data_IF_945725725687
#
_entry.id   IF_945725725687
#
_cell.length_a   1.000
_cell.length_b   1.000
_cell.length_c   1.000
_cell.angle_alpha   90.00
_cell.angle_beta   90.00
_cell.angle_gamma   90.00
#
_symmetry.space_group_name_H-M   'P 1'
#
loop_
_entity.id
_entity.type
_entity.pdbx_description
1 polymer ?
#
# COMPACT_ATOMS: atom_id res chain seq x y z
N UNK A 1 1.62 -14.25 33.64
CA UNK A 1 2.73 -14.98 32.50
C UNK A 1 1.48 -15.07 31.27
N UNK A 2 1.19 -14.61 30.29
CA UNK A 2 0.47 -14.41 29.11
C UNK A 2 1.31 -15.75 28.60
N UNK A 3 0.21 -16.91 28.19
CA UNK A 3 0.39 -18.09 27.15
C UNK A 3 1.24 -17.58 26.02
N UNK A 4 2.21 -17.98 25.61
CA UNK A 4 2.44 -17.73 24.21
C UNK A 4 1.79 -18.49 23.29
N UNK A 5 0.54 -17.91 22.20
CA UNK A 5 -0.09 -18.11 21.48
C UNK A 5 0.58 -19.20 19.87
N UNK A 6 0.16 -20.35 19.65
CA UNK A 6 0.49 -20.47 18.27
C UNK A 6 -0.65 -19.71 17.27
N UNK A 7 0.23 -18.91 16.32
CA UNK A 7 -0.71 -18.29 15.55
C UNK A 7 -0.12 -18.71 13.74
N UNK A 8 -1.53 -18.99 13.11
CA UNK A 8 -1.37 -19.41 11.81
C UNK A 8 -1.34 -17.96 10.19
N UNK A 9 -0.63 -17.04 9.99
CA UNK A 9 -1.10 -16.49 9.18
C UNK A 9 -1.28 -17.05 7.68
N UNK A 10 -2.43 -17.12 7.47
CA UNK A 10 -3.07 -17.51 6.42
C UNK A 10 -3.02 -16.47 4.94
N UNK A 11 -1.84 -16.35 4.37
CA UNK A 11 -1.85 -15.52 4.00
C UNK A 11 -1.40 -15.80 1.42
N UNK A 12 -1.43 -15.00 0.93
CA UNK A 12 -0.31 -15.53 -0.32
C UNK A 12 0.81 -16.06 -0.49
N UNK A 13 1.91 -16.74 -1.03
CA UNK A 13 2.56 -17.09 -0.83
C UNK A 13 3.92 -16.02 -0.46
N UNK A 14 4.27 -15.96 0.51
CA UNK A 14 5.43 -14.60 0.58
C UNK A 14 6.85 -15.10 0.05
N UNK A 15 6.93 -14.39 -1.07
CA UNK A 15 8.61 -14.54 -1.24
C UNK A 15 8.66 -13.24 -2.44
N UNK A 16 9.98 -13.07 -2.11
CA UNK A 16 10.43 -11.74 -3.09
C UNK A 16 9.68 -12.17 -4.79
N UNK A 17 10.06 -11.11 -5.32
CA UNK A 17 10.30 -9.81 -5.23
C UNK A 17 8.98 -8.77 -4.14
N UNK A 18 9.15 -8.15 -3.34
CA UNK A 18 8.17 -7.73 -2.40
C UNK A 18 7.26 -6.23 -3.24
N UNK A 19 6.40 -6.71 -4.17
CA UNK A 19 5.72 -6.10 -4.52
C UNK A 19 4.48 -5.99 -4.44
N UNK A 20 3.70 -6.53 -3.67
CA UNK A 20 2.52 -6.57 -3.13
C UNK A 20 2.23 -5.92 -1.44
N UNK A 21 1.51 -5.17 -1.13
CA UNK A 21 1.30 -4.59 0.13
C UNK A 21 0.81 -5.51 1.03
N UNK A 22 0.29 -6.88 0.61
CA UNK A 22 0.10 -7.94 1.50
C UNK A 22 0.87 -9.09 2.32
N UNK A 23 2.00 -8.87 0.82
CA UNK A 23 3.23 -9.92 1.30
C UNK A 23 4.36 -9.01 2.09
N UNK A 24 3.99 -7.47 1.55
CA UNK A 24 5.49 -6.76 2.79
C UNK A 24 4.56 -7.15 3.53
N UNK A 25 3.29 -6.52 3.97
CA UNK A 25 2.69 -6.44 5.44
C UNK A 25 2.87 -7.62 6.17
N UNK A 26 2.60 -8.92 5.83
CA UNK A 26 2.55 -10.08 6.51
C UNK A 26 4.13 -10.35 6.85
N UNK A 27 4.88 -10.62 5.90
CA UNK A 27 6.36 -10.58 6.15
C UNK A 27 6.82 -9.50 7.14
N UNK A 28 6.47 -8.36 7.27
CA UNK A 28 6.56 -7.19 8.10
C UNK A 28 6.00 -7.30 9.62
N UNK A 29 4.64 -8.00 9.77
CA UNK A 29 4.16 -8.48 10.91
C UNK A 29 4.77 -9.27 11.59
N UNK A 30 5.00 -10.24 10.77
CA UNK A 30 6.33 -11.77 11.08
C UNK A 30 7.38 -11.34 11.68
N UNK A 31 8.02 -9.99 11.10
CA UNK A 31 9.26 -9.86 11.61
C UNK A 31 9.33 -8.65 13.11
N UNK A 32 7.74 -8.39 13.13
CA UNK A 32 8.17 -7.57 14.65
C UNK A 32 7.22 -8.03 15.51
N UNK A 33 6.34 -8.50 15.65
CA UNK A 33 5.79 -9.38 16.32
C UNK A 33 6.63 -10.57 17.34
N UNK A 34 6.89 -10.52 18.40
CA UNK A 34 7.41 -10.86 19.27
C UNK A 34 7.34 -11.71 20.48
N UNK A 35 6.09 -11.48 21.13
CA UNK A 35 5.42 -12.86 22.06
C UNK A 35 4.71 -13.45 21.95
N UNK A 36 4.75 -13.92 20.61
CA UNK A 36 3.79 -14.73 20.05
C UNK A 36 4.69 -16.01 19.00
N UNK A 37 4.15 -17.29 19.01
CA UNK A 37 4.38 -18.19 17.91
C UNK A 37 3.60 -17.93 16.66
N UNK A 38 4.61 -17.70 16.10
CA UNK A 38 3.96 -16.89 14.23
C UNK A 38 4.66 -18.73 13.80
N UNK A 39 3.24 -18.74 12.67
CA UNK A 39 3.36 -19.91 11.30
C UNK A 39 3.36 -18.86 10.26
N UNK A 40 4.28 -18.67 9.29
CA UNK A 40 4.04 -17.87 7.88
C UNK A 40 4.07 -19.56 6.93
N UNK A 41 3.78 -18.53 5.88
CA UNK A 41 3.38 -20.09 4.87
C UNK A 41 4.01 -19.23 3.46
N UNK A 42 4.90 -19.91 3.42
CA UNK A 42 6.31 -19.66 1.95
C UNK A 42 6.33 -20.73 0.95
N UNK A 43 7.21 -20.44 0.39
CA UNK A 43 7.63 -21.51 -0.45
C UNK A 43 9.07 -22.47 0.03
N UNK A 44 9.50 -23.26 -0.88
CA UNK A 44 10.33 -23.80 -0.37
C UNK A 44 11.67 -22.86 0.01
N UNK A 45 12.53 -21.53 -0.74
CA UNK A 45 13.25 -20.78 -0.24
C UNK A 45 12.56 -20.19 0.94
N UNK A 46 13.44 -20.45 2.04
CA UNK A 46 13.17 -19.70 3.47
C UNK A 46 13.26 -17.94 3.44
N UNK A 47 12.42 -17.13 3.72
CA UNK A 47 12.54 -15.73 4.11
C UNK A 47 13.85 -15.84 4.60
N UNK A 48 14.36 -14.82 4.71
CA UNK A 48 15.57 -14.49 5.45
C UNK A 48 15.40 -13.08 6.38
N UNK A 49 15.66 -12.80 7.56
CA UNK A 49 15.56 -11.40 8.22
C UNK A 49 14.52 -11.39 9.26
N UNK A 50 13.52 -12.80 9.33
CA UNK A 50 12.89 -13.04 10.32
C UNK A 50 13.17 -13.92 11.90
N UNK A 51 12.63 -13.25 13.04
CA UNK A 51 13.47 -14.28 14.08
C UNK A 51 12.73 -15.39 14.40
N UNK A 52 13.76 -16.19 15.00
CA UNK A 52 13.27 -17.56 14.79
C UNK A 52 12.40 -18.23 15.97
N UNK A 53 11.54 -17.40 16.18
CA UNK A 53 10.10 -17.69 16.81
C UNK A 53 9.18 -17.71 15.75
N UNK A 54 9.71 -17.30 14.48
CA UNK A 54 9.06 -17.63 13.25
C UNK A 54 9.42 -19.30 12.91
N UNK A 55 7.65 -19.38 12.69
CA UNK A 55 7.74 -20.76 11.64
C UNK A 55 7.70 -20.95 10.46
N UNK A 56 8.39 -21.30 9.28
CA UNK A 56 8.27 -20.86 8.62
C UNK A 56 7.66 -22.24 7.70
N UNK A 57 6.72 -22.68 6.77
CA UNK A 57 5.90 -23.02 6.48
C UNK A 57 5.88 -23.43 4.89
N UNK A 58 6.48 -24.07 4.28
CA UNK A 58 6.91 -24.21 2.74
C UNK A 58 5.79 -24.57 1.81
N UNK A 59 4.82 -24.41 2.30
CA UNK A 59 3.22 -25.28 1.39
C UNK A 59 3.23 -24.49 -0.04
N UNK A 60 3.72 -23.71 -0.58
CA UNK A 60 3.78 -23.39 -1.39
C UNK A 60 4.88 -23.63 -2.87
N UNK A 61 4.55 -24.31 -3.61
CA UNK A 61 5.35 -24.60 -5.30
C UNK A 61 5.89 -23.69 -5.86
N UNK A 62 5.26 -22.46 -6.07
CA UNK A 62 5.70 -21.25 -7.27
C UNK A 62 5.08 -19.99 -6.29
N UNK A 63 5.77 -18.77 -6.56
CA UNK A 63 5.19 -17.31 -6.22
C UNK A 63 3.71 -16.34 -7.05
N UNK A 64 3.18 -17.48 -7.66
CA UNK A 64 2.37 -17.61 -8.29
C UNK A 64 1.02 -17.73 -7.62
N UNK A 65 0.03 -17.27 -7.41
CA UNK A 65 -1.18 -17.54 -6.92
C UNK A 65 -2.27 -18.12 -7.71
N UNK A 66 -1.60 -19.33 -8.32
CA UNK A 66 -2.35 -20.40 -9.28
C UNK A 66 -3.66 -21.39 -8.56
N UNK A 67 -4.41 -21.72 -9.58
CA UNK A 67 -5.11 -22.85 -8.72
C UNK A 67 -4.74 -23.75 -7.93
N UNK A 68 -3.40 -24.25 -8.18
CA UNK A 68 -2.63 -25.48 -7.63
C UNK A 68 -2.12 -24.96 -6.09
N UNK A 69 -1.55 -23.78 -6.43
CA UNK A 69 -1.27 -23.00 -4.75
C UNK A 69 -2.55 -22.32 -4.17
N UNK A 70 -3.60 -22.28 -4.32
CA UNK A 70 -5.25 -22.14 -3.73
C UNK A 70 -5.64 -23.31 -3.51
N UNK A 71 -5.03 -24.64 -3.93
CA UNK A 71 -5.92 -25.94 -3.27
C UNK A 71 -4.41 -26.40 -2.24
N UNK A 72 -3.55 -26.17 -2.08
CA UNK A 72 -2.34 -26.25 -1.30
C UNK A 72 -2.48 -25.76 0.04
N UNK A 73 -3.41 -24.24 0.03
CA UNK A 73 -3.40 -23.60 1.38
C UNK A 73 -4.63 -24.21 1.69
N UNK A 74 -4.96 -24.52 0.78
CA UNK A 74 -6.56 -24.85 1.34
C UNK A 74 -6.82 -26.03 1.53
N UNK A 75 -5.56 -27.17 1.19
CA UNK A 75 -5.65 -28.52 1.95
C UNK A 75 -5.19 -28.32 2.93
N UNK A 76 -3.78 -27.79 3.26
CA UNK A 76 -3.22 -27.18 3.94
C UNK A 76 -3.92 -26.53 5.11
N UNK A 77 -4.68 -25.39 4.87
CA UNK A 77 -5.57 -24.87 5.96
C UNK A 77 -6.55 -26.21 7.14
N UNK A 78 -7.62 -27.15 6.00
CA UNK A 78 -7.76 -28.14 6.18
C UNK A 78 -7.47 -29.15 7.22
N UNK A 79 -5.93 -29.59 7.13
CA UNK A 79 -5.28 -30.58 7.84
C UNK A 79 -5.16 -29.64 9.17
N UNK A 80 -4.36 -28.79 9.27
CA UNK A 80 -3.83 -27.78 10.94
C UNK A 80 -5.21 -27.21 11.43
N UNK A 81 -6.40 -27.24 10.78
CA UNK A 81 -7.67 -26.62 11.44
C UNK A 81 -7.54 -26.20 12.66
N UNK A 82 -7.18 -27.16 13.49
CA UNK A 82 -7.52 -26.94 15.05
C UNK A 82 -6.12 -27.16 15.99
N UNK A 83 -4.84 -27.02 14.95
CA UNK A 83 -3.01 -27.10 15.48
C UNK A 83 -2.76 -25.20 16.17
N UNK A 84 -3.64 -24.57 15.70
CA UNK A 84 -3.20 -23.26 16.02
C UNK A 84 -4.49 -22.55 16.78
N UNK A 85 -3.60 -21.97 17.87
CA UNK A 85 -5.29 -20.93 18.98
C UNK A 85 -5.71 -19.72 17.97
N UNK A 86 -4.99 -19.28 16.67
CA UNK A 86 -5.58 -18.22 16.26
C UNK A 86 -5.20 -18.67 14.75
N UNK A 87 -6.30 -18.27 13.65
CA UNK A 87 -6.12 -18.75 12.21
C UNK A 87 -6.35 -17.29 11.71
N UNK A 88 -5.10 -16.16 11.20
CA UNK A 88 -5.56 -15.27 11.17
C UNK A 88 -5.29 -15.10 9.24
N UNK A 89 -6.70 -14.92 8.56
CA UNK A 89 -6.74 -14.62 7.42
C UNK A 89 -6.44 -13.39 6.84
N UNK A 90 -5.06 -12.86 6.28
CA UNK A 90 -4.52 -11.72 5.48
C UNK A 90 -4.61 -11.72 4.19
N UNK A 91 -6.41 -11.92 3.73
CA UNK A 91 -6.07 -11.80 2.25
C UNK A 91 -7.57 -11.08 2.06
N UNK A 92 -7.75 -10.73 0.76
CA UNK A 92 -9.21 -10.22 -0.07
C UNK A 92 -9.92 -11.41 -0.03
N UNK A 93 -10.62 -11.83 0.75
CA UNK A 93 -11.91 -12.54 0.60
C UNK A 93 -12.98 -12.70 -0.63
N UNK A 94 -12.65 -13.77 -1.42
CA UNK A 94 -13.72 -14.07 -2.38
C UNK A 94 -15.11 -15.20 -1.76
N UNK A 95 -16.32 -15.17 -2.64
CA UNK A 95 -17.24 -15.77 -2.60
C UNK A 95 -16.69 -17.45 -2.21
N UNK A 96 -15.98 -17.99 -3.47
CA UNK A 96 -15.38 -19.32 -3.75
C UNK A 96 -14.84 -19.75 -1.87
N UNK A 97 -13.64 -18.42 -1.74
CA UNK A 97 -12.72 -18.82 -0.67
C UNK A 97 -13.15 -18.85 0.26
N UNK A 98 -14.45 -17.98 0.78
CA UNK A 98 -14.92 -17.34 2.12
C UNK A 98 -16.13 -18.94 2.42
N UNK A 99 -16.01 -19.08 1.64
CA UNK A 99 -17.36 -20.30 1.73
C UNK A 99 -16.50 -21.93 1.75
N UNK A 100 -15.44 -21.94 0.87
CA UNK A 100 -14.69 -23.29 1.24
C UNK A 100 -14.24 -23.18 2.75
N UNK A 101 -13.58 -22.26 3.37
CA UNK A 101 -12.93 -21.89 4.42
C UNK A 101 -13.66 -22.72 5.30
N UNK A 102 -15.33 -21.31 5.55
CA UNK A 102 -16.64 -21.78 6.74
C UNK A 102 -16.60 -23.07 6.21
N UNK A 103 -16.82 -23.56 5.53
CA UNK A 103 -17.90 -25.20 5.45
C UNK A 103 -16.65 -26.19 5.77
N UNK A 104 -14.88 -26.21 5.23
CA UNK A 104 -14.04 -27.17 5.24
C UNK A 104 -12.89 -27.03 6.33
N UNK A 105 -12.89 -25.86 6.21
CA UNK A 105 -11.11 -25.41 6.75
C UNK A 105 -11.17 -24.58 8.15
N UNK A 106 -12.47 -24.16 8.48
CA UNK A 106 -12.57 -23.28 9.42
C UNK A 106 -12.21 -24.11 10.65
N UNK A 107 -11.50 -23.35 11.47
CA UNK A 107 -10.97 -24.13 13.49
C UNK A 107 -12.36 -24.63 13.75
N UNK A 108 -12.36 -25.46 14.25
CA UNK A 108 -13.54 -26.02 15.46
C UNK A 108 -13.48 -25.56 16.62
N UNK A 109 -11.72 -25.19 16.94
CA UNK A 109 -11.09 -25.02 18.18
C UNK A 109 -10.19 -24.16 18.16
N UNK A 110 -9.88 -23.20 18.72
CA UNK A 110 -9.41 -21.88 18.60
C UNK A 110 -9.83 -20.51 17.87
N UNK A 111 -9.70 -18.97 17.80
CA UNK A 111 -10.00 -17.96 16.80
C UNK A 111 -9.90 -17.92 15.84
N UNK A 112 -10.74 -17.31 15.25
CA UNK A 112 -9.96 -17.10 13.51
C UNK A 112 -10.33 -15.26 13.46
N UNK A 113 -9.25 -14.53 12.91
CA UNK A 113 -8.90 -13.22 12.51
C UNK A 113 -8.98 -12.66 11.01
N UNK A 114 -10.17 -11.97 10.93
CA UNK A 114 -9.81 -12.01 9.13
C UNK A 114 -9.20 -10.29 9.07
N UNK A 115 -8.14 -9.61 8.28
CA UNK A 115 -7.84 -8.67 8.27
C UNK A 115 -8.41 -7.67 6.86
N UNK A 116 -9.71 -7.17 6.93
CA UNK A 116 -10.01 -6.73 5.25
C UNK A 116 -9.13 -5.37 5.09
N UNK A 117 -8.37 -5.30 4.14
CA UNK A 117 -6.90 -4.35 3.38
C UNK A 117 -7.97 -3.75 2.42
N UNK A 118 -9.10 -4.14 2.15
CA UNK A 118 -9.93 -3.48 0.91
C UNK A 118 -11.49 -4.20 0.87
N UNK A 119 -12.13 -3.16 1.16
CA UNK A 119 -13.72 -3.44 1.19
C UNK A 119 -14.00 -3.40 -0.66
N UNK A 120 -14.30 -4.79 -1.14
CA UNK A 120 -15.14 -4.82 -2.34
C UNK A 120 -15.77 -4.09 -2.75
N UNK A 121 -16.58 -3.31 -2.37
CA UNK A 121 -18.14 -2.92 -2.36
C UNK A 121 -18.19 -2.76 -4.42
N UNK A 122 -16.77 -2.49 -5.12
CA UNK A 122 -17.13 -2.38 -6.28
C UNK A 122 -17.81 -3.88 -7.10
N UNK A 123 -16.83 -5.04 -6.45
CA UNK A 123 -17.43 -6.52 -6.43
C UNK A 123 -18.65 -7.15 -5.93
N UNK A 124 -19.05 -6.53 -4.55
CA UNK A 124 -19.94 -7.27 -4.08
C UNK A 124 -20.65 -6.28 -3.08
N UNK A 125 -22.23 -7.06 -3.53
CA UNK A 125 -23.61 -6.43 -2.54
C UNK A 125 -22.78 -6.61 -1.43
N UNK A 126 -24.20 -6.10 -0.89
CA UNK A 126 -24.36 -5.94 0.78
C UNK A 126 -23.99 -7.16 1.43
N UNK A 127 -25.20 -8.20 0.98
CA UNK A 127 -25.56 -10.03 1.10
C UNK A 127 -24.14 -10.16 0.77
N UNK A 128 -23.67 -10.37 -0.01
CA UNK A 128 -22.17 -11.51 -0.15
C UNK A 128 -21.10 -10.26 0.50
N UNK A 129 -21.21 -9.09 0.64
CA UNK A 129 -20.01 -8.89 2.04
C UNK A 129 -20.46 -9.34 3.13
N UNK A 130 -21.75 -9.59 3.73
CA UNK A 130 -21.81 -10.53 4.61
C UNK A 130 -21.63 -11.58 5.05
N UNK A 131 -21.52 -12.24 3.49
CA UNK A 131 -21.57 -13.44 3.70
C UNK A 131 -19.69 -14.02 3.44
N UNK A 132 -19.40 -13.14 3.05
CA UNK A 132 -17.56 -13.55 3.19
C UNK A 132 -17.03 -13.17 4.20
N UNK A 133 -17.54 -12.65 4.92
CA UNK A 133 -16.86 -12.32 6.59
C UNK A 133 -17.16 -12.66 7.18
N UNK A 134 -16.55 -14.09 7.73
CA UNK A 134 -16.66 -14.90 8.72
C UNK A 134 -15.62 -15.00 9.83
N UNK A 135 -15.06 -14.44 10.55
CA UNK A 135 -13.95 -14.60 11.41
C UNK A 135 -15.04 -14.24 12.72
N UNK A 136 -14.42 -14.97 13.48
CA UNK A 136 -14.62 -14.36 15.39
C UNK A 136 -14.03 -12.68 15.42
N UNK A 137 -13.17 -11.95 15.37
CA UNK A 137 -12.58 -10.70 14.98
C UNK A 137 -11.83 -10.30 13.43
N UNK A 138 -12.84 -9.14 13.71
CA UNK A 138 -12.65 -8.45 12.53
C UNK A 138 -11.46 -7.61 12.49
N UNK A 139 -10.28 -7.08 11.39
CA UNK A 139 -9.53 -5.74 11.51
C UNK A 139 -9.72 -5.21 9.92
N UNK A 140 -10.01 -4.06 9.96
CA UNK A 140 -9.93 -2.94 8.96
C UNK A 140 -8.71 -1.96 9.05
N UNK A 141 -8.12 -1.55 7.84
CA UNK A 141 -7.49 -0.47 8.08
C UNK A 141 -7.59 1.09 7.84
N UNK A 142 -9.13 0.80 7.93
CA UNK A 142 -9.18 2.44 8.07
C UNK A 142 -10.84 2.44 9.03
N UNK A 143 -10.65 3.71 10.18
CA UNK A 143 -12.18 3.89 10.59
C UNK A 143 -12.97 3.85 9.63
N UNK A 144 -13.90 4.67 8.38
CA UNK A 144 -14.16 4.28 7.27
C UNK A 144 -14.70 3.12 7.23
N UNK A 145 -13.92 2.33 6.58
CA UNK A 145 -14.25 0.16 6.72
C UNK A 145 -14.75 -0.13 7.83
N UNK A 146 -14.61 -0.14 9.15
CA UNK A 146 -15.06 -0.24 10.53
C UNK A 146 -16.23 -0.11 10.46
N UNK A 147 -16.26 1.09 10.38
CA UNK A 147 -18.10 1.80 10.20
C UNK A 147 -19.17 0.97 9.36
N UNK A 148 -18.39 1.46 7.97
CA UNK A 148 -19.20 0.35 7.37
C UNK A 148 -19.96 -1.12 7.60
N UNK A 149 -18.72 -1.57 8.17
CA UNK A 149 -19.02 -3.03 8.89
C UNK A 149 -19.65 -3.24 9.80
N UNK A 150 -19.74 -2.31 10.44
CA UNK A 150 -20.58 -2.22 11.70
C UNK A 150 -22.03 -2.08 11.24
N UNK A 151 -22.70 -1.21 10.28
CA UNK A 151 -23.72 -0.74 9.56
C UNK A 151 -24.00 -1.95 8.80
N UNK A 152 -23.38 -2.64 8.35
CA UNK A 152 -23.72 -4.30 7.97
C UNK A 152 -23.98 -5.33 8.87
N UNK A 153 -24.11 -4.78 10.20
CA UNK A 153 -24.51 -5.64 11.61
C UNK A 153 -23.03 -6.71 12.10
N UNK A 154 -21.81 -6.21 11.86
CA UNK A 154 -20.45 -6.54 12.54
C UNK A 154 -20.21 -5.70 13.50
N UNK A 155 -20.32 -6.66 14.73
CA UNK A 155 -20.14 -6.01 15.86
C UNK A 155 -18.77 -6.04 16.66
N UNK A 156 -18.22 -6.90 16.31
CA UNK A 156 -16.83 -7.50 16.24
C UNK A 156 -15.28 -6.70 15.28
N UNK A 157 -15.63 -5.54 14.76
CA UNK A 157 -14.75 -4.92 13.83
C UNK A 157 -13.56 -3.98 14.74
N UNK A 158 -13.05 -4.04 14.49
CA UNK A 158 -11.01 -3.41 14.91
C UNK A 158 -10.58 -2.17 13.85
N UNK A 159 -10.69 -1.35 14.31
CA UNK A 159 -9.52 -0.37 13.05
C UNK A 159 -8.03 -0.79 13.59
N UNK A 160 -7.10 -1.28 12.70
CA UNK A 160 -5.32 -1.39 12.82
C UNK A 160 -5.10 -0.16 11.53
N UNK A 161 -4.61 0.16 11.77
CA UNK A 161 -4.17 1.09 10.50
C UNK A 161 -3.08 0.48 9.69
N UNK A 162 -2.69 0.43 8.78
CA UNK A 162 -1.48 -0.51 8.29
C UNK A 162 -0.03 0.06 8.47
N UNK A 163 0.97 -0.63 8.47
CA UNK A 163 2.36 -0.18 9.43
C UNK A 163 3.44 -0.11 8.02
N UNK A 164 4.47 0.46 8.17
CA UNK A 164 5.29 0.65 7.50
C UNK A 164 6.52 0.93 8.20
N UNK A 165 8.00 0.55 7.72
CA UNK A 165 9.10 0.66 8.32
C UNK A 165 9.11 2.22 8.44
N UNK A 166 9.28 2.84 9.01
CA UNK A 166 9.54 4.45 9.43
C UNK A 166 10.73 4.77 9.70
N UNK A 167 11.57 3.38 10.24
CA UNK A 167 13.50 3.59 9.97
C UNK A 167 13.84 3.51 8.54
N UNK A 168 13.28 2.34 7.75
CA UNK A 168 13.35 2.39 6.48
C UNK A 168 13.30 3.58 5.52
N UNK A 169 11.82 3.99 5.55
CA UNK A 169 11.53 5.21 4.97
C UNK A 169 11.62 6.22 6.26
N UNK A 170 12.70 7.04 5.78
CA UNK A 170 13.06 8.14 6.57
C UNK A 170 13.24 9.43 5.61
N UNK A 171 13.57 11.22 5.94
CA UNK A 171 14.02 11.62 5.20
C UNK A 171 15.84 11.69 5.09
N UNK A 172 15.94 11.85 3.61
CA UNK A 172 17.53 11.65 3.79
C UNK A 172 17.95 12.79 2.55
N UNK A 173 18.66 12.96 2.63
CA UNK A 173 19.65 13.68 1.49
C UNK A 173 19.21 13.18 0.38
N UNK A 174 19.22 13.99 -1.34
CA UNK A 174 18.90 13.60 -2.73
C UNK A 174 20.18 12.96 -2.86
N UNK A 175 20.59 11.64 -3.00
CA UNK A 175 21.35 11.00 -3.82
C UNK A 175 21.24 11.23 -4.70
N UNK A 176 22.84 11.28 -5.22
CA UNK A 176 23.20 12.06 -6.86
C UNK A 176 23.62 10.69 -7.65
N UNK A 177 23.16 10.16 -6.89
CA UNK A 177 23.27 8.84 -8.36
C UNK A 177 21.69 7.98 -8.37
N UNK A 178 20.74 8.70 -7.60
CA UNK A 178 19.74 8.77 -8.52
C UNK A 178 18.86 9.65 -8.70
N UNK A 179 19.92 10.95 -8.49
CA UNK A 179 19.37 12.28 -9.40
C UNK A 179 19.64 11.71 -10.99
N UNK A 180 21.11 11.28 -11.22
CA UNK A 180 22.15 11.11 -12.24
C UNK A 180 20.81 9.94 -13.15
N UNK A 181 20.43 8.81 -12.29
CA UNK A 181 19.39 7.74 -12.93
C UNK A 181 18.29 7.83 -13.57
N UNK A 182 17.63 9.54 -12.72
CA UNK A 182 16.67 9.88 -12.94
C UNK A 182 16.57 10.61 -14.37
N UNK A 183 18.08 11.50 -14.63
CA UNK A 183 18.57 12.45 -15.71
C UNK A 183 18.07 13.63 -15.46
N UNK A 184 18.53 14.06 -13.84
CA UNK A 184 17.73 15.69 -13.25
C UNK A 184 18.98 15.43 -12.47
N UNK A 185 19.24 16.60 -11.85
CA UNK A 185 20.10 17.21 -10.61
C UNK A 185 19.47 17.77 -9.70
N UNK A 186 20.32 18.49 -8.86
CA UNK A 186 19.60 19.09 -7.28
C UNK A 186 19.18 20.56 -7.76
N UNK A 187 19.14 20.80 -8.59
CA UNK A 187 18.54 22.56 -9.13
C UNK A 187 16.85 22.24 -9.76
N UNK A 188 16.49 20.93 -9.97
CA UNK A 188 15.36 20.99 -10.50
C UNK A 188 14.56 20.79 -9.20
N UNK A 189 13.42 21.35 -9.37
CA UNK A 189 12.36 20.54 -8.42
C UNK A 189 11.79 19.50 -9.13
N UNK A 190 11.57 18.37 -8.48
CA UNK A 190 11.18 16.93 -8.75
C UNK A 190 9.71 16.60 -8.49
N UNK A 191 8.67 15.92 -9.11
CA UNK A 191 7.66 16.12 -8.78
C UNK A 191 7.50 14.58 -8.94
N UNK A 192 6.82 13.84 -8.56
CA UNK A 192 6.68 11.98 -8.55
C UNK A 192 5.36 11.97 -8.44
N UNK A 193 4.54 11.30 -9.39
CA UNK A 193 3.61 10.62 -9.52
C UNK A 193 3.76 8.82 -8.88
N UNK A 194 3.85 8.72 -7.94
CA UNK A 194 3.74 6.98 -7.60
C UNK A 194 2.14 6.33 -7.14
N UNK A 195 2.25 6.16 -8.85
CA UNK A 195 0.66 5.41 -8.43
C UNK A 195 0.90 4.16 -9.98
N UNK A 196 -0.27 3.85 -10.33
CA UNK A 196 -0.34 3.03 -11.40
C UNK A 196 -1.25 3.70 -12.72
N UNK A 197 -0.08 3.18 -13.62
CA UNK A 197 -0.25 3.90 -15.12
C UNK A 197 -2.14 3.78 -15.39
N UNK A 198 -2.42 2.65 -15.30
CA UNK A 198 -4.15 2.34 -15.82
C UNK A 198 -4.96 2.57 -14.74
N UNK A 199 -4.99 1.98 -13.77
CA UNK A 199 -6.14 1.68 -12.82
C UNK A 199 -7.13 3.32 -12.22
N UNK A 200 -5.91 3.68 -11.91
CA UNK A 200 -6.31 4.71 -10.81
C UNK A 200 -6.96 5.92 -11.30
N UNK A 201 -6.99 6.04 -12.94
CA UNK A 201 -7.15 7.08 -13.69
C UNK A 201 -7.20 8.37 -13.49
N UNK A 202 -5.90 8.77 -13.11
CA UNK A 202 -5.19 9.98 -13.10
C UNK A 202 -3.96 10.30 -13.88
N UNK A 203 -3.61 9.23 -14.61
CA UNK A 203 -2.18 9.05 -16.00
C UNK A 203 -2.47 10.17 -16.94
N UNK A 204 -3.25 10.17 -17.39
CA UNK A 204 -3.95 11.43 -18.82
C UNK A 204 -4.01 12.73 -17.96
N UNK A 205 -4.85 12.70 -17.60
CA UNK A 205 -4.93 14.23 -17.11
C UNK A 205 -3.70 14.61 -16.11
N UNK A 206 -2.77 14.02 -15.79
CA UNK A 206 -1.68 14.14 -15.18
C UNK A 206 -0.58 15.04 -15.74
N UNK A 207 -0.64 14.10 -17.13
CA UNK A 207 -0.15 14.49 -18.66
C UNK A 207 -0.09 15.62 -19.47
N UNK A 208 -1.30 15.79 -19.40
CA UNK A 208 -2.46 16.71 -20.19
C UNK A 208 -1.58 18.06 -19.75
N UNK A 209 -1.90 18.08 -18.20
CA UNK A 209 -1.83 19.10 -16.91
C UNK A 209 -0.28 19.68 -17.23
N UNK A 210 0.82 18.40 -16.96
CA UNK A 210 2.38 18.79 -17.65
C UNK A 210 2.42 19.66 -18.74
N UNK A 211 1.80 18.63 -19.55
CA UNK A 211 2.26 19.03 -21.16
C UNK A 211 2.03 20.44 -21.42
N UNK A 212 0.93 20.71 -21.34
CA UNK A 212 0.43 22.27 -21.13
C UNK A 212 0.87 23.37 -20.49
N UNK A 213 2.00 22.80 -19.00
CA UNK A 213 1.99 23.67 -18.23
C UNK A 213 3.73 23.94 -18.67
N UNK A 214 4.78 23.03 -19.28
CA UNK A 214 5.74 22.85 -19.82
C UNK A 214 6.03 23.75 -21.17
N UNK A 215 5.11 23.74 -22.12
CA UNK A 215 4.68 24.55 -23.26
C UNK A 215 4.95 26.06 -22.66
N UNK A 216 4.01 26.35 -21.77
CA UNK A 216 3.28 27.58 -21.34
C UNK A 216 4.88 28.00 -20.60
N UNK A 217 5.68 27.57 -19.82
CA UNK A 217 6.87 27.50 -19.07
C UNK A 217 8.26 26.77 -19.49
N UNK A 218 8.87 27.26 -20.28
CA UNK A 218 10.01 26.87 -21.08
C UNK A 218 11.79 26.35 -20.49
N UNK A 219 11.38 27.65 -19.35
CA UNK A 219 12.07 28.18 -18.66
C UNK A 219 12.53 27.35 -17.49
N UNK A 220 11.20 26.53 -16.73
CA UNK A 220 10.70 26.16 -15.75
C UNK A 220 12.08 24.99 -15.31
N UNK A 221 12.55 24.99 -13.53
CA UNK A 221 12.99 23.94 -13.64
C UNK A 221 12.07 22.33 -12.98
N UNK A 222 10.78 22.70 -12.77
CA UNK A 222 9.82 21.70 -12.57
C UNK A 222 10.49 20.10 -13.31
N UNK A 223 10.41 19.32 -13.05
CA UNK A 223 10.71 17.81 -13.32
C UNK A 223 9.56 17.07 -13.03
N UNK A 224 8.77 16.16 -14.05
CA UNK A 224 8.18 14.70 -13.46
C UNK A 224 8.46 13.67 -13.82
N UNK A 225 8.38 12.92 -12.77
CA UNK A 225 9.02 11.11 -13.11
C UNK A 225 7.52 10.40 -12.91
N UNK A 226 7.30 9.44 -13.59
CA UNK A 226 6.14 8.35 -13.86
C UNK A 226 7.17 6.97 -13.81
N UNK A 227 6.89 6.59 -11.83
CA UNK A 227 8.04 5.59 -11.68
C UNK A 227 6.77 4.18 -11.35
N UNK A 228 5.82 4.71 -12.11
CA UNK A 228 4.63 3.69 -11.97
C UNK A 228 4.87 1.88 -12.69
N UNK A 229 4.52 1.23 -12.01
CA UNK A 229 4.90 -0.67 -12.51
C UNK A 229 3.76 -0.83 -13.56
N UNK A 230 4.43 -1.46 -14.82
CA UNK A 230 3.30 -2.04 -15.67
C UNK A 230 3.52 -3.42 -14.91
N UNK A 231 2.16 -3.75 -14.79
CA UNK A 231 1.42 -5.03 -14.24
C UNK A 231 0.63 -6.17 -15.07
N UNK A 232 0.22 -5.47 -16.49
CA UNK A 232 -0.56 -5.66 -17.38
C UNK A 232 -0.32 -5.03 -18.90
N UNK A 233 -1.38 -5.30 -19.75
CA UNK A 233 -1.44 -4.98 -20.81
C UNK A 233 -1.60 -3.25 -21.08
N UNK A 234 -2.63 -3.13 -20.58
CA UNK A 234 -3.39 -2.11 -20.15
C UNK A 234 -2.59 -0.74 -19.43
N UNK A 235 -1.58 -1.10 -18.21
CA UNK A 235 -0.47 -0.55 -18.08
C UNK A 235 0.64 -0.08 -18.99
N UNK A 236 0.76 -1.09 -19.87
CA UNK A 236 1.94 -0.45 -20.48
C UNK A 236 1.23 -0.07 -21.91
N UNK A 237 0.06 -0.34 -22.48
CA UNK A 237 -0.41 0.65 -23.29
C UNK A 237 -0.75 2.31 -22.99
N UNK A 238 -1.18 2.42 -21.56
CA UNK A 238 -1.13 3.78 -21.01
C UNK A 238 0.10 4.62 -20.84
N UNK A 239 1.51 3.65 -20.32
CA UNK A 239 2.89 4.19 -20.32
C UNK A 239 3.16 4.48 -21.65
N UNK A 240 3.11 3.76 -22.68
CA UNK A 240 3.41 4.29 -24.05
C UNK A 240 2.33 5.41 -25.05
N UNK A 241 1.03 5.81 -24.08
CA UNK A 241 0.51 6.39 -24.57
C UNK A 241 0.64 7.67 -24.30
N UNK A 242 1.41 7.91 -22.81
CA UNK A 242 1.95 9.20 -22.43
C UNK A 242 3.50 9.52 -22.95
N UNK A 243 4.45 8.79 -22.75
CA UNK A 243 5.51 8.78 -23.72
C UNK A 243 5.44 9.71 -25.25
N UNK A 244 4.46 8.83 -25.35
CA UNK A 244 4.13 9.47 -27.39
C UNK A 244 3.59 10.78 -27.35
N UNK A 245 3.02 11.31 -25.76
CA UNK A 245 2.23 12.36 -26.07
C UNK A 245 3.78 13.45 -25.84
N UNK A 246 4.32 13.47 -24.82
CA UNK A 246 5.52 13.90 -24.56
C UNK A 246 6.40 13.98 -25.55
N UNK A 247 6.71 12.76 -26.28
CA UNK A 247 7.56 13.13 -27.51
C UNK A 247 6.82 13.79 -28.23
N UNK A 248 5.99 13.95 -29.28
CA UNK A 248 5.16 14.56 -29.85
C UNK A 248 5.16 15.81 -29.38
N UNK A 249 5.12 16.18 -28.13
CA UNK A 249 5.14 17.95 -27.47
C UNK A 249 6.58 18.55 -27.68
N UNK A 250 7.52 17.53 -27.52
CA UNK A 250 9.24 17.96 -28.04
C UNK A 250 9.54 18.35 -26.21
N UNK A 251 9.07 17.38 -25.20
CA UNK A 251 8.91 17.77 -23.77
C UNK A 251 9.68 16.56 -22.77
N UNK A 252 10.15 15.81 -23.35
CA UNK A 252 11.14 14.95 -23.47
C UNK A 252 12.15 15.35 -21.77
N UNK A 253 13.17 16.42 -22.10
CA UNK A 253 13.63 17.01 -21.01
C UNK A 253 13.38 17.15 -19.85
N UNK A 254 11.73 17.05 -20.17
CA UNK A 254 10.83 17.76 -18.30
C UNK A 254 10.41 16.28 -17.71
N UNK A 255 10.44 15.36 -18.19
CA UNK A 255 9.71 13.66 -17.89
C UNK A 255 10.64 12.81 -17.50
N UNK A 256 10.75 11.49 -16.92
CA UNK A 256 11.52 10.71 -16.90
C UNK A 256 10.37 9.71 -16.50
N UNK A 257 10.21 7.92 -17.05
CA UNK A 257 9.61 7.14 -17.36
C UNK A 257 10.41 6.01 -16.91
N UNK A 258 10.93 5.91 -15.32
CA UNK A 258 11.83 4.69 -14.91
C UNK A 258 11.46 3.39 -15.52
N UNK A 259 12.46 2.18 -15.64
CA UNK A 259 12.30 1.01 -15.71
C UNK A 259 11.71 0.03 -14.30
N UNK A 260 10.97 -0.26 -14.70
CA UNK A 260 9.43 -1.07 -13.41
C UNK A 260 10.26 -1.80 -12.49
N UNK A 261 11.52 -2.06 -12.91
CA UNK A 261 11.91 -2.99 -11.92
C UNK A 261 13.40 -2.91 -10.90
N UNK A 262 14.23 -1.68 -10.99
CA UNK A 262 15.50 -1.48 -10.37
C UNK A 262 14.92 -0.28 -9.87
N UNK A 263 14.13 0.52 -9.69
CA UNK A 263 13.87 1.91 -8.74
C UNK A 263 14.12 1.65 -6.91
N UNK A 264 15.20 1.98 -6.62
CA UNK A 264 15.26 2.42 -4.87
C UNK A 264 13.87 3.22 -4.86
N UNK A 265 12.95 2.96 -4.17
CA UNK A 265 11.61 3.91 -3.82
C UNK A 265 11.65 4.72 -2.77
N UNK A 266 12.79 4.13 -2.15
CA UNK A 266 13.24 5.31 -0.61
C UNK A 266 14.07 6.29 -0.91
N UNK A 267 14.88 6.38 -2.08
CA UNK A 267 16.05 7.21 -3.24
C UNK A 267 15.05 7.91 -3.76
N UNK A 268 14.08 7.22 -4.58
CA UNK A 268 12.77 8.11 -5.33
C UNK A 268 12.46 9.10 -4.43
N UNK A 269 11.49 8.62 -3.59
CA UNK A 269 10.76 10.04 -2.40
C UNK A 269 11.62 10.47 -2.15
N UNK A 270 13.32 10.54 -1.59
CA UNK A 270 14.38 11.22 -1.27
C UNK A 270 14.42 12.12 -2.17
N UNK A 271 14.74 11.66 -3.68
CA UNK A 271 15.08 12.78 -4.45
C UNK A 271 13.72 13.60 -4.89
N UNK A 272 12.86 13.56 -4.32
CA UNK A 272 11.58 13.91 -4.78
C UNK A 272 11.25 14.95 -4.15
N UNK A 273 11.06 16.61 -4.16
CA UNK A 273 10.56 17.58 -3.81
C UNK A 273 8.98 17.35 -3.33
N UNK A 274 8.02 16.54 -3.98
CA UNK A 274 6.88 16.69 -3.86
C UNK A 274 6.56 15.39 -4.62
N UNK A 275 5.34 14.80 -3.78
CA UNK A 275 4.75 13.60 -4.48
C UNK A 275 3.45 13.99 -4.90
N UNK A 276 3.19 13.56 -5.81
CA UNK A 276 1.38 13.76 -6.07
C UNK A 276 0.45 12.32 -6.48
N UNK A 277 -0.57 12.27 -6.13
CA UNK A 277 -1.22 11.22 -5.79
C UNK A 277 -3.01 11.73 -6.27
N UNK A 278 -2.90 12.41 -7.69
CA UNK A 278 -4.48 12.96 -7.67
C UNK A 278 -5.47 11.89 -8.63
N UNK A 279 -5.50 11.10 -8.35
CA UNK A 279 -6.23 9.95 -8.27
C UNK A 279 -7.80 9.80 -8.79
N UNK A 280 -8.43 9.61 -9.64
CA UNK A 280 -10.11 9.67 -9.86
C UNK A 280 -10.75 8.65 -8.88
N UNK A 281 -9.83 7.39 -8.49
CA UNK A 281 -10.44 6.10 -7.46
C UNK A 281 -9.62 5.59 -7.29
N UNK A 282 -10.03 4.20 -5.99
CA UNK A 282 -9.41 3.12 -4.96
C UNK A 282 -9.41 2.29 -5.33
N UNK A 283 -10.11 1.77 -6.31
CA UNK A 283 -10.99 0.58 -6.89
C UNK A 283 -9.82 -0.32 -7.13
N UNK A 284 -10.27 -1.60 -6.06
CA UNK A 284 -8.94 -2.49 -5.46
C UNK A 284 -7.85 -2.39 -5.19
N UNK A 285 -7.62 -1.11 -4.29
CA UNK A 285 -6.55 -1.02 -3.80
C UNK A 285 -7.07 -1.00 -2.51
N UNK A 286 -5.41 -1.37 -1.28
CA UNK A 286 -5.59 -0.76 0.00
C UNK A 286 -6.70 0.47 0.33
N UNK A 287 -7.51 0.25 1.28
CA UNK A 287 -8.22 1.27 1.78
C UNK A 287 -7.08 2.68 2.03
N UNK A 288 -5.71 1.90 2.79
CA UNK A 288 -4.61 2.93 3.07
C UNK A 288 -3.66 2.44 1.51
N UNK A 289 -3.75 3.62 0.86
CA UNK A 289 -2.45 3.60 -0.20
C UNK A 289 -1.04 3.44 0.76
N UNK A 290 -0.15 2.75 0.55
CA UNK A 290 0.87 2.89 1.24
C UNK A 290 2.10 4.11 0.61
N UNK A 291 1.81 4.09 -0.51
CA UNK A 291 2.45 4.93 -1.43
C UNK A 291 2.41 6.92 -1.03
N UNK A 292 1.61 6.99 -0.29
CA UNK A 292 1.35 8.40 0.53
C UNK A 292 1.89 8.39 1.75
N UNK A 293 1.77 6.98 2.40
CA UNK A 293 2.18 6.50 3.87
C UNK A 293 3.79 6.67 4.02
N UNK A 294 3.98 6.48 3.09
CA UNK A 294 5.90 6.08 2.58
C UNK A 294 6.31 7.46 1.98
N UNK A 295 5.90 7.99 1.46
CA UNK A 295 6.41 10.14 0.66
C UNK A 295 5.87 10.25 2.45
N UNK A 296 5.06 10.29 3.14
CA UNK A 296 4.71 10.84 4.64
C UNK A 296 6.26 10.76 5.50
N UNK A 297 5.80 9.17 5.38
CA UNK A 297 7.46 8.89 6.22
C UNK A 297 8.81 9.24 5.92
N UNK A 298 8.96 9.54 4.21
CA UNK A 298 10.31 10.04 3.56
C UNK A 298 10.34 11.53 4.10
N UNK A 299 8.94 12.64 5.04
CA UNK A 299 8.84 14.08 4.70
C UNK A 299 8.66 14.82 3.56
N UNK A 300 8.45 13.72 2.47
CA UNK A 300 7.99 14.59 1.09
C UNK A 300 6.51 15.25 1.60
N UNK A 301 6.50 16.47 0.85
CA UNK A 301 4.88 16.88 0.68
C UNK A 301 4.10 16.26 -0.49
N UNK A 302 2.64 16.15 -0.28
CA UNK A 302 1.78 15.52 -0.87
C UNK A 302 0.57 16.18 -1.10
N UNK A 303 0.22 16.35 -2.59
CA UNK A 303 -1.09 16.63 -3.18
C UNK A 303 -1.46 15.34 -3.79
N UNK A 304 -3.12 15.86 -3.05
CA UNK A 304 -3.76 14.65 -3.34
C UNK A 304 -5.41 15.45 -3.87
N UNK A 305 -5.87 14.28 -4.54
CA UNK A 305 -7.37 14.20 -4.33
C UNK A 305 -8.31 14.74 -3.65
N UNK A 306 -9.40 15.27 -3.07
CA UNK A 306 -10.49 15.19 -2.51
C UNK A 306 -10.94 13.86 -2.62
N UNK A 307 -10.68 12.85 -1.97
CA UNK A 307 -11.37 11.73 -2.17
C UNK A 307 -12.30 11.07 -0.32
N UNK A 308 -13.27 10.89 -0.56
CA UNK A 308 -13.74 10.47 1.13
C UNK A 308 -12.69 9.59 1.80
N UNK A 309 -12.01 8.40 1.09
CA UNK A 309 -10.89 7.40 1.66
C UNK A 309 -9.78 8.09 1.94
N UNK A 310 -9.04 9.35 2.09
CA UNK A 310 -8.36 9.73 2.40
C UNK A 310 -8.70 11.04 3.28
N UNK A 311 -9.92 10.83 3.88
CA UNK A 311 -10.11 12.07 4.97
C UNK A 311 -9.83 11.77 6.07
N UNK A 312 -8.93 10.04 6.61
CA UNK A 312 -8.43 9.84 7.75
C UNK A 312 -6.99 10.03 8.03
N UNK A 313 -6.34 10.19 6.85
CA UNK A 313 -4.63 10.27 6.65
C UNK A 313 -4.61 11.72 5.50
N UNK A 314 -5.55 12.67 5.57
CA UNK A 314 -5.14 14.07 4.29
C UNK A 314 -6.02 14.92 5.31
N UNK A 315 -5.37 16.14 5.63
CA UNK A 315 -5.85 17.39 6.11
C UNK A 315 -4.97 18.41 5.64
N UNK A 316 -5.46 20.35 6.03
CA UNK A 316 -4.60 20.86 5.68
C UNK A 316 -2.78 20.86 6.26
N UNK A 317 -2.35 20.42 7.12
CA UNK A 317 -1.53 20.54 8.13
C UNK A 317 -0.49 19.34 7.59
N UNK A 318 -0.47 18.47 6.92
CA UNK A 318 0.10 17.39 6.29
C UNK A 318 0.34 17.31 4.98
N UNK A 319 -0.86 17.76 4.24
CA UNK A 319 -0.93 17.28 2.85
C UNK A 319 -1.49 18.63 1.98
N UNK A 320 -1.95 18.72 0.67
CA UNK A 320 -2.45 19.61 -0.15
C UNK A 320 -3.58 18.28 -0.70
N UNK A 321 -5.02 19.18 -0.72
CA UNK A 321 -5.41 18.50 -1.35
C UNK A 321 -6.38 18.94 -2.21
N UNK A 322 -6.73 18.54 -3.85
CA UNK A 322 -7.41 19.58 -4.90
C UNK A 322 -8.88 18.52 -5.64
N UNK A 323 -9.74 18.90 -6.00
CA UNK A 323 -10.74 18.34 -6.62
C UNK A 323 -10.27 16.79 -7.46
N UNK A 324 -11.30 15.75 -7.52
CA UNK A 324 -10.39 14.78 -8.55
C UNK A 324 -10.58 15.42 -9.53
N UNK A 325 -9.95 15.05 -10.97
CA UNK A 325 -9.70 15.21 -12.45
C UNK A 325 -9.23 16.90 -12.52
N UNK A 326 -8.74 17.47 -11.49
CA UNK A 326 -8.45 19.23 -12.17
C UNK A 326 -7.02 19.39 -11.68
N UNK A 327 -6.40 19.19 -12.97
CA UNK A 327 -5.14 18.69 -13.96
C UNK A 327 -4.90 20.37 -14.04
N UNK A 328 -5.87 21.39 -13.81
CA UNK A 328 -5.26 22.97 -13.57
C UNK A 328 -5.16 23.59 -12.02
N UNK A 329 -6.15 22.40 -10.86
CA UNK A 329 -5.31 22.90 -9.59
C UNK A 329 -4.43 21.62 -9.30
N UNK A 330 -4.05 20.87 -10.03
CA UNK A 330 -2.78 20.45 -9.95
C UNK A 330 -1.52 20.99 -10.34
N UNK A 331 -1.52 21.80 -11.72
CA UNK A 331 -0.53 22.63 -11.64
C UNK A 331 -0.14 23.88 -10.79
N UNK A 332 -1.15 24.37 -10.23
CA UNK A 332 -1.77 25.97 -9.22
C UNK A 332 -0.80 25.54 -8.19
N UNK A 333 -1.23 23.92 -7.43
CA UNK A 333 -0.62 23.39 -6.28
C UNK A 333 0.76 23.47 -6.28
N UNK A 334 0.97 22.46 -7.47
CA UNK A 334 2.48 22.38 -7.70
C UNK A 334 3.67 23.66 -7.87
N UNK A 335 3.19 24.75 -8.57
CA UNK A 335 3.56 25.67 -8.38
C UNK A 335 3.98 26.49 -7.19
N UNK A 336 2.73 26.89 -6.58
CA UNK A 336 2.67 27.69 -5.32
C UNK A 336 3.83 26.53 -4.33
N UNK A 337 3.75 25.18 -3.91
CA UNK A 337 4.84 24.72 -2.92
C UNK A 337 5.90 24.61 -4.11
N UNK A 338 6.41 24.97 -5.25
CA UNK A 338 7.73 24.90 -5.68
C UNK A 338 8.28 26.28 -5.44
N UNK A 339 7.42 27.74 -5.21
CA UNK A 339 7.68 29.00 -5.03
C UNK A 339 7.50 29.12 -3.24
N UNK A 340 7.25 28.41 -2.36
CA UNK A 340 7.37 28.44 -0.98
C UNK A 340 7.55 27.28 -0.59
N UNK A 341 9.04 27.06 -0.56
CA UNK A 341 10.11 26.02 -0.19
C UNK A 341 9.54 26.02 1.40
N UNK A 342 9.40 26.64 2.24
CA UNK A 342 8.98 27.03 3.78
C UNK A 342 7.62 26.35 4.33
N UNK A 343 6.80 26.68 3.19
CA UNK A 343 5.71 25.69 3.59
C UNK A 343 5.39 24.27 2.93
N UNK A 344 6.26 23.77 1.67
CA UNK A 344 6.77 22.53 1.06
C UNK A 344 6.88 21.80 2.58
N UNK A 345 7.97 22.49 3.22
CA UNK A 345 8.90 21.56 3.86
C UNK A 345 8.24 21.36 5.55
N UNK A 346 7.58 22.22 5.64
CA UNK A 346 6.25 22.54 6.87
C UNK A 346 5.46 20.83 6.49
N UNK A 347 4.90 21.05 5.80
CA UNK A 347 3.98 20.19 5.18
C UNK A 347 4.65 18.79 5.37
N UNK A 348 5.75 18.54 4.52
CA UNK A 348 6.90 17.17 4.79
C UNK A 348 7.29 17.37 6.41
N UNK A 349 7.47 17.89 7.03
CA UNK A 349 7.91 17.57 8.60
C UNK A 349 6.23 17.21 9.71
N UNK A 350 5.53 17.97 9.27
CA UNK A 350 4.36 17.51 9.61
C UNK A 350 3.59 16.07 9.00
N UNK A 351 3.96 15.88 7.83
CA UNK A 351 3.58 14.45 7.29
C UNK A 351 4.25 13.56 8.02
N UNK A 352 5.87 13.70 8.06
CA UNK A 352 6.37 12.48 8.56
C UNK A 352 6.30 11.98 10.17
N UNK A 353 6.03 13.48 11.04
CA UNK A 353 5.22 13.07 12.59
C UNK A 353 3.71 12.16 12.29
N UNK A 354 2.91 12.70 12.00
CA UNK A 354 2.10 11.75 11.40
C UNK A 354 2.27 10.43 10.98
N UNK A 355 3.04 10.44 10.07
CA UNK A 355 3.61 9.30 9.64
C UNK A 355 3.87 8.09 11.09
N UNK A 356 4.69 8.60 11.73
CA UNK A 356 5.41 8.18 12.71
C UNK A 356 4.07 7.74 14.17
N UNK A 357 3.29 8.20 14.01
CA UNK A 357 2.22 8.53 14.88
C UNK A 357 1.79 7.62 14.87
N UNK A 358 1.33 7.14 13.39
CA UNK A 358 -0.36 6.15 13.32
C UNK A 358 0.53 5.34 12.21
N UNK A 359 1.50 5.20 11.50
CA UNK A 359 1.69 4.18 10.64
C UNK A 359 2.95 3.53 10.79
N UNK A 360 3.93 3.39 12.22
CA UNK A 360 4.94 2.61 12.62
C UNK A 360 4.59 1.21 12.57
N UNK A 361 5.41 0.54 11.72
CA UNK A 361 5.21 -1.19 11.83
C UNK A 361 5.13 -1.46 13.32
N UNK A 362 6.18 -1.03 14.02
CA UNK A 362 6.06 -1.40 15.42
C UNK A 362 4.51 -1.32 16.49
N UNK A 363 4.27 -0.05 16.15
CA UNK A 363 3.00 0.18 16.97
C UNK A 363 1.98 -0.48 16.23
N UNK A 364 2.12 -1.03 15.01
CA UNK A 364 1.38 -1.36 14.06
C UNK A 364 0.87 -3.26 14.49
N UNK A 365 2.58 -3.52 14.75
CA UNK A 365 2.63 -5.21 15.01
C UNK A 365 1.61 -5.39 17.16
N UNK A 366 2.37 -4.36 17.61
CA UNK A 366 1.47 -4.27 19.80
C UNK A 366 0.22 -4.30 19.29
N UNK A 367 -0.60 -3.59 18.52
CA UNK A 367 -1.82 -3.64 18.68
C UNK A 367 -2.17 -4.88 18.11
N UNK A 368 -1.89 -5.88 17.12
CA UNK A 368 -2.05 -7.07 16.88
C UNK A 368 -1.52 -8.18 17.91
N UNK A 369 -0.59 -7.87 18.62
CA UNK A 369 -0.10 -8.61 19.51
C UNK A 369 -1.24 -8.73 20.74
N UNK A 370 -1.87 -7.41 21.09
CA UNK A 370 -2.81 -7.44 22.11
C UNK A 370 -4.12 -7.89 21.88
N UNK A 371 -4.54 -7.73 20.38
CA UNK A 371 -5.04 -8.87 19.76
C UNK A 371 -5.25 -10.27 20.01
N UNK A 372 -4.27 -10.15 19.23
CA UNK A 372 -3.75 -11.87 19.97
C UNK A 372 -3.58 -12.73 21.15
N UNK A 373 -3.77 -11.88 22.19
CA UNK A 373 -3.34 -12.03 23.19
C UNK A 373 -4.83 -12.20 24.02
N UNK A 374 -5.49 -11.13 23.51
CA UNK A 374 -7.18 -11.19 24.16
C UNK A 374 -8.13 -12.11 23.79
N UNK A 375 -8.02 -12.48 22.56
CA UNK A 375 -8.84 -13.16 21.77
C UNK A 375 -8.63 -15.17 21.89
N UNK A 376 -8.39 -14.80 23.65
CA UNK A 376 -7.88 -16.53 23.83
C UNK A 376 -9.23 -17.35 24.36
#
# INVERSE_FOLDING_TARGET
MTSTKKILLATRPLVTPWDEASKNFAYFLGREVKNQSLTLLTTKDPLSGLPQSVHQEPIFSSSHFTLKTKFNLFSYLRKVRNQFDITHYLFTPTMLNANLIKWLAKPTRGKTIQTIATLREDLYSQKELQSIIFADQIITYTERTKEKLKNLGFHNVMCIYPGIDVEKFRPQPKDPQVLTQLGFNEKHFIVSYVGEYARLGATDMIADAFIDFFRKNPETNIRIVFPGRVKNSADAEMKAKIEKLFTAAHLLQYVHFPPSTIMDIVGLYNASDLIIFPVANLEGKFDVPLVIIEAYACGRAVILSDLPQFREFANERICVTIPKDSGAKLIESVAYLKDNPAICEALGREARSFAKQHFDLKNTAKQYEEIYTSLA
#
